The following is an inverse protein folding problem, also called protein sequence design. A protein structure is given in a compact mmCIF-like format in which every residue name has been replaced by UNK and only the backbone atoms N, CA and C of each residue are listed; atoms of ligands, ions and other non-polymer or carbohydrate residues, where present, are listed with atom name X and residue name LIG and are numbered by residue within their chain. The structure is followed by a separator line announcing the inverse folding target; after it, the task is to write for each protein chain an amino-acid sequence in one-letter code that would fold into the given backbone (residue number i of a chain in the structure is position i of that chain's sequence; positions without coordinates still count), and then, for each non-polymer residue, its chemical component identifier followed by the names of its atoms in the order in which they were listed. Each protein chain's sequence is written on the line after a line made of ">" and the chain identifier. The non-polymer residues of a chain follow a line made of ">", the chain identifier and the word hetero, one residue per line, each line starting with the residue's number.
data_IF_188909838647
#
_entry.id   IF_188909838647
#
_cell.length_a   1.000
_cell.length_b   1.000
_cell.length_c   1.000
_cell.angle_alpha   90.00
_cell.angle_beta   90.00
_cell.angle_gamma   90.00
#
_symmetry.space_group_name_H-M   'P 1'
#
loop_
_entity.id
_entity.type
_entity.pdbx_description
1 polymer ?
#
# COMPACT_ATOMS: atom_id res chain seq x y z
N UNK A 1 2.20 -45.03 26.79
CA UNK A 1 2.63 -43.69 26.92
C UNK A 1 2.69 -42.81 25.50
N UNK A 2 1.92 -42.77 24.64
CA UNK A 2 2.44 -41.61 23.60
C UNK A 2 2.91 -40.29 24.03
N UNK A 3 3.87 -40.17 23.81
CA UNK A 3 4.47 -38.69 23.94
C UNK A 3 4.07 -37.58 22.40
N UNK A 4 2.95 -37.41 23.23
CA UNK A 4 2.84 -36.15 22.47
C UNK A 4 3.95 -34.59 22.64
N UNK A 5 4.68 -35.01 21.44
CA UNK A 5 5.59 -34.00 21.30
C UNK A 5 5.00 -32.56 20.77
N UNK A 6 4.75 -31.61 21.94
CA UNK A 6 4.22 -30.50 21.61
C UNK A 6 4.98 -29.92 20.24
N UNK A 7 4.79 -29.95 19.46
CA UNK A 7 5.86 -28.71 18.47
C UNK A 7 5.67 -27.25 18.91
N UNK A 8 6.55 -26.91 19.19
CA UNK A 8 6.35 -25.76 19.85
C UNK A 8 6.04 -25.10 18.82
N UNK A 9 5.34 -24.04 19.00
CA UNK A 9 4.43 -22.73 18.47
C UNK A 9 5.71 -21.68 17.59
N UNK A 10 5.48 -21.53 16.17
CA UNK A 10 6.32 -20.79 15.54
C UNK A 10 5.80 -19.47 15.64
N UNK A 11 6.85 -18.46 16.05
CA UNK A 11 6.67 -17.10 16.11
C UNK A 11 7.07 -16.00 15.41
N UNK A 12 6.44 -15.73 14.28
CA UNK A 12 6.69 -14.54 13.41
C UNK A 12 6.39 -12.99 13.48
N UNK A 13 7.78 -12.04 13.14
CA UNK A 13 7.58 -10.76 13.45
C UNK A 13 7.20 -9.99 12.07
N UNK A 14 6.45 -9.15 12.30
CA UNK A 14 5.73 -8.90 10.86
C UNK A 14 5.40 -7.22 10.70
N UNK A 15 7.03 -6.21 10.06
CA UNK A 15 6.40 -4.83 10.34
C UNK A 15 6.04 -4.58 9.40
N UNK A 16 5.20 -3.34 9.40
CA UNK A 16 4.30 -3.06 8.38
C UNK A 16 2.51 -3.66 8.88
N UNK A 17 2.63 -4.54 9.31
CA UNK A 17 1.50 -5.39 9.54
C UNK A 17 -0.32 -4.72 9.21
N UNK A 18 -0.29 -3.48 9.50
CA UNK A 18 -1.82 -2.74 9.12
C UNK A 18 -1.61 -2.79 7.66
N UNK A 19 -0.76 -3.04 7.12
CA UNK A 19 -0.63 -2.53 5.67
C UNK A 19 -1.51 -3.47 4.88
N UNK A 20 -1.64 -3.54 3.43
CA UNK A 20 -2.22 -4.55 2.55
C UNK A 20 -1.92 -6.21 2.82
N UNK A 21 -0.42 -6.26 2.97
CA UNK A 21 0.40 -7.70 2.74
C UNK A 21 0.34 -8.24 3.77
N UNK A 22 0.81 -7.14 4.83
CA UNK A 22 0.86 -7.31 6.26
C UNK A 22 -0.52 -8.03 6.78
N UNK A 23 -1.43 -7.06 6.68
CA UNK A 23 -3.41 -8.04 6.92
C UNK A 23 -2.75 -9.28 6.58
N UNK A 24 -2.97 -10.28 5.59
CA UNK A 24 -3.05 -11.08 4.52
C UNK A 24 -2.28 -11.92 5.11
N UNK A 25 -1.10 -11.51 5.29
CA UNK A 25 -0.16 -12.80 6.17
C UNK A 25 -0.11 -12.65 7.32
N UNK A 26 -0.56 -11.63 8.34
CA UNK A 26 -1.27 -12.13 9.52
C UNK A 26 -2.41 -12.82 9.74
N UNK A 27 -3.40 -13.57 8.45
CA UNK A 27 -4.85 -14.35 8.56
C UNK A 27 -3.62 -15.75 8.57
N UNK A 28 -2.81 -15.56 6.89
CA UNK A 28 -1.84 -16.57 6.86
C UNK A 28 -1.20 -17.46 7.95
N UNK A 29 -0.90 -16.83 8.64
CA UNK A 29 0.32 -17.51 9.59
C UNK A 29 -0.38 -17.89 10.94
N UNK A 30 -1.50 -17.06 11.30
CA UNK A 30 -2.33 -17.70 12.30
C UNK A 30 -3.47 -18.72 12.33
N UNK A 31 -3.87 -18.66 10.57
CA UNK A 31 -4.28 -20.04 10.54
C UNK A 31 -3.17 -21.23 10.11
N UNK A 32 -2.46 -21.34 10.15
CA UNK A 32 -1.34 -21.63 10.23
C UNK A 32 -0.58 -22.17 11.72
N UNK A 33 -1.35 -21.65 12.80
CA UNK A 33 -1.22 -21.63 14.03
C UNK A 33 0.46 -21.03 14.43
N UNK A 34 0.36 -19.97 13.98
CA UNK A 34 2.04 -19.26 13.89
C UNK A 34 1.41 -18.56 15.15
N UNK A 35 2.64 -18.00 16.30
CA UNK A 35 1.87 -16.87 17.54
C UNK A 35 2.44 -15.83 16.21
N UNK A 36 1.55 -14.65 16.16
CA UNK A 36 2.09 -13.46 15.09
C UNK A 36 2.09 -11.67 15.78
N UNK A 37 3.33 -11.70 16.04
CA UNK A 37 4.01 -10.23 16.82
C UNK A 37 3.93 -9.19 15.59
N UNK A 38 3.14 -8.06 15.69
CA UNK A 38 3.24 -6.84 14.32
C UNK A 38 3.73 -5.65 15.08
N UNK A 39 4.46 -5.09 14.13
CA UNK A 39 4.92 -3.34 14.68
C UNK A 39 4.26 -2.70 14.14
N UNK A 40 3.59 -1.93 15.35
CA UNK A 40 2.81 -0.62 14.33
C UNK A 40 2.98 0.64 14.76
N UNK A 41 2.94 1.30 13.92
CA UNK A 41 3.27 2.67 14.76
C UNK A 41 2.01 3.58 15.41
N UNK A 42 2.73 4.52 16.58
CA UNK A 42 2.12 5.25 17.32
C UNK A 42 1.10 6.21 16.42
N UNK A 43 0.16 6.61 16.01
CA UNK A 43 -1.33 7.21 15.37
C UNK A 43 -2.34 7.78 16.42
N UNK A 44 -2.82 9.33 16.14
CA UNK A 44 -3.36 9.71 16.70
C UNK A 44 -4.86 9.53 16.58
N UNK A 45 -4.94 8.66 15.29
CA UNK A 45 -5.92 7.95 14.63
C UNK A 45 -6.10 6.56 14.91
N UNK A 46 -7.12 5.69 15.18
CA UNK A 46 -7.05 4.51 14.60
C UNK A 46 -6.60 3.97 13.34
N UNK A 47 -5.23 3.10 13.35
CA UNK A 47 -4.88 2.92 12.30
C UNK A 47 -4.16 1.38 12.06
N UNK A 48 -5.57 0.71 12.54
CA UNK A 48 -5.37 -1.04 13.07
C UNK A 48 -6.66 -1.44 11.82
N UNK A 49 -8.02 -0.90 11.02
CA UNK A 49 -8.67 -1.43 10.60
C UNK A 49 -8.68 -2.35 10.07
N UNK A 50 -7.10 -2.93 9.42
CA UNK A 50 -7.41 -3.91 8.30
C UNK A 50 -7.26 -5.29 9.22
N UNK A 51 -6.63 -5.26 10.45
CA UNK A 51 -6.16 -6.46 11.47
C UNK A 51 -7.27 -5.94 12.09
N UNK A 52 -8.27 -5.65 12.27
CA UNK A 52 -8.98 -5.09 13.81
C UNK A 52 -9.97 -6.53 14.25
N UNK A 53 -10.30 -7.35 13.01
CA UNK A 53 -10.76 -8.61 12.81
C UNK A 53 -10.04 -9.54 13.64
N UNK A 54 -8.66 -9.45 13.67
CA UNK A 54 -7.83 -10.72 13.98
C UNK A 54 -7.47 -10.42 15.81
N UNK A 55 -8.26 -9.45 16.24
CA UNK A 55 -8.09 -9.66 17.74
C UNK A 55 -8.70 -10.74 17.96
N UNK A 56 -8.89 -11.64 19.63
CA UNK A 56 -9.89 -12.51 19.88
C UNK A 56 -11.18 -11.62 20.20
N UNK A 57 -10.73 -10.05 20.96
CA UNK A 57 -11.64 -9.69 21.45
C UNK A 57 -11.62 -8.37 20.23
N UNK A 58 -12.30 -8.11 19.58
CA UNK A 58 -12.31 -6.63 18.63
C UNK A 58 -12.99 -5.26 19.46
N UNK A 59 -13.72 -5.93 20.16
CA UNK A 59 -14.74 -4.57 21.41
C UNK A 59 -13.12 -4.12 22.50
N UNK A 60 -12.97 -5.31 22.85
CA UNK A 60 -11.64 -4.46 23.76
C UNK A 60 -10.20 -4.91 23.62
N UNK A 61 -9.90 -5.29 22.29
CA UNK A 61 -8.87 -5.55 21.05
C UNK A 61 -7.79 -5.89 22.31
N UNK A 62 -8.53 -7.07 22.45
CA UNK A 62 -7.72 -8.69 23.45
C UNK A 62 -7.17 -9.09 22.46
N UNK A 63 -5.55 -9.28 22.54
CA UNK A 63 -4.81 -10.10 21.80
C UNK A 63 -4.64 -11.72 21.98
N UNK A 64 -4.76 -12.19 20.87
CA UNK A 64 -4.89 -13.47 21.07
C UNK A 64 -3.67 -14.15 20.52
N UNK A 65 -4.07 -14.98 19.57
CA UNK A 65 -2.40 -15.36 19.17
C UNK A 65 -2.02 -14.42 17.84
N UNK A 66 -2.13 -12.88 17.91
CA UNK A 66 -1.81 -11.77 17.27
C UNK A 66 -1.34 -10.67 18.28
N UNK A 67 0.23 -10.43 18.53
CA UNK A 67 0.32 -9.28 19.53
C UNK A 67 1.23 -7.88 18.64
N UNK A 68 0.67 -6.94 19.24
CA UNK A 68 0.97 -5.86 18.76
C UNK A 68 1.90 -4.99 19.97
N UNK A 69 3.09 -4.07 18.96
CA UNK A 69 4.05 -3.79 19.60
C UNK A 69 4.32 -2.80 18.74
N UNK A 70 4.55 -1.24 19.54
CA UNK A 70 4.77 0.15 19.23
C UNK A 70 6.06 0.04 18.95
N UNK A 71 6.24 0.76 17.70
CA UNK A 71 7.78 0.88 16.92
C UNK A 71 7.59 1.31 15.84
N UNK A 72 9.13 1.73 15.48
CA UNK A 72 9.30 2.31 13.83
C UNK A 72 10.79 2.02 13.45
N UNK A 73 10.61 1.61 12.18
CA UNK A 73 12.05 1.47 11.38
C UNK A 73 12.90 2.51 11.55
N UNK A 74 12.73 3.64 12.09
CA UNK A 74 13.89 4.58 12.34
C UNK A 74 14.49 4.54 13.64
N UNK A 75 14.00 3.78 14.51
CA UNK A 75 14.25 3.64 15.68
C UNK A 75 14.81 2.15 15.94
N UNK A 76 16.44 2.47 16.09
CA UNK A 76 17.48 1.06 16.54
C UNK A 76 16.26 0.05 17.80
N UNK A 77 16.67 1.18 19.05
CA UNK A 77 16.46 1.27 20.05
C UNK A 77 15.15 0.31 20.10
N UNK A 78 13.72 0.88 19.66
CA UNK A 78 12.42 0.14 19.82
C UNK A 78 12.39 -1.27 19.09
N UNK A 79 13.43 -1.59 17.92
CA UNK A 79 13.71 -2.77 17.45
C UNK A 79 14.57 -4.00 17.92
N UNK A 80 15.37 -3.57 18.51
CA UNK A 80 16.54 -4.49 19.56
C UNK A 80 15.27 -4.56 20.47
N UNK A 81 14.87 -4.08 21.26
CA UNK A 81 13.90 -4.30 22.17
C UNK A 81 12.54 -5.19 21.91
N UNK A 82 12.25 -4.97 20.76
CA UNK A 82 11.38 -6.16 20.18
C UNK A 82 11.87 -7.29 19.66
N UNK A 83 12.69 -7.09 19.25
CA UNK A 83 13.59 -8.47 18.57
C UNK A 83 13.66 -9.22 19.88
N UNK A 84 14.68 -8.96 20.78
CA UNK A 84 15.02 -9.38 21.98
C UNK A 84 13.76 -9.87 23.03
N UNK A 85 12.65 -9.35 22.89
CA UNK A 85 11.56 -10.02 23.68
C UNK A 85 11.27 -11.31 22.89
N UNK A 86 10.89 -10.95 21.72
CA UNK A 86 9.98 -11.64 21.24
C UNK A 86 10.77 -13.30 20.54
N UNK A 87 12.24 -12.85 20.23
CA UNK A 87 12.94 -13.97 20.03
C UNK A 87 12.36 -14.94 18.67
N UNK A 88 11.89 -14.20 17.35
CA UNK A 88 11.14 -14.73 16.63
C UNK A 88 12.08 -16.31 16.04
N UNK A 89 11.12 -16.47 15.51
CA UNK A 89 11.89 -17.58 14.51
C UNK A 89 11.44 -17.01 12.81
N UNK A 90 10.81 -16.13 12.28
CA UNK A 90 10.60 -15.39 11.52
C UNK A 90 10.38 -14.05 11.24
N UNK A 91 10.74 -13.48 10.28
CA UNK A 91 10.85 -11.98 10.47
C UNK A 91 10.35 -11.65 9.17
N UNK A 92 9.23 -10.56 8.62
CA UNK A 92 8.90 -10.23 7.71
C UNK A 92 8.99 -8.73 7.77
N UNK A 93 10.27 -7.85 6.67
CA UNK A 93 10.19 -6.85 6.63
C UNK A 93 9.22 -5.88 5.78
N UNK A 94 8.03 -5.71 5.79
CA UNK A 94 6.89 -5.71 4.80
C UNK A 94 6.54 -3.58 5.36
N UNK A 95 7.29 -3.44 6.39
CA UNK A 95 7.08 -1.71 6.26
C UNK A 95 8.03 -1.02 5.64
N UNK A 96 7.19 0.03 4.98
CA UNK A 96 7.73 0.90 3.97
C UNK A 96 7.29 2.18 3.65
N UNK A 97 7.70 3.26 3.42
CA UNK A 97 7.05 4.57 2.76
C UNK A 97 6.53 4.04 1.22
N UNK A 98 5.80 3.22 0.93
CA UNK A 98 5.96 2.08 -0.25
C UNK A 98 4.99 2.76 -1.33
N UNK A 99 4.75 4.29 -1.54
CA UNK A 99 3.81 5.14 -3.07
C UNK A 99 5.08 5.84 -3.42
N UNK A 100 5.27 5.49 -4.79
CA UNK A 100 6.45 5.75 -5.86
C UNK A 100 6.31 7.61 -5.67
N UNK A 101 4.95 7.92 -6.05
CA UNK A 101 5.02 9.73 -6.12
C UNK A 101 5.12 10.11 -5.31
N UNK A 102 4.80 9.60 -3.84
CA UNK A 102 4.99 10.58 -2.25
C UNK A 102 7.20 10.51 -2.27
N UNK A 103 7.11 9.25 -2.67
CA UNK A 103 8.95 9.44 -2.82
C UNK A 103 9.95 10.51 -2.94
N UNK A 104 9.22 11.34 -4.05
CA UNK A 104 9.54 12.09 -4.71
C UNK A 104 9.38 13.38 -4.08
N UNK A 105 8.39 14.06 -2.79
CA UNK A 105 8.01 14.76 -2.31
C UNK A 105 9.20 14.61 -0.46
N UNK A 106 8.79 13.03 -0.26
CA UNK A 106 9.56 12.30 1.00
C UNK A 106 11.07 11.76 0.49
N UNK A 107 11.62 12.29 0.00
CA UNK A 107 13.02 11.27 -0.41
C UNK A 107 13.91 10.84 0.58
N UNK A 108 14.46 11.57 1.56
CA UNK A 108 15.14 11.72 3.06
C UNK A 108 14.45 10.45 3.81
N UNK A 109 12.64 10.47 3.96
CA UNK A 109 12.07 9.61 4.94
C UNK A 109 12.20 8.10 4.11
N UNK A 110 11.61 8.31 3.04
CA UNK A 110 12.24 7.27 2.25
C UNK A 110 12.64 6.10 2.13
N UNK A 111 14.20 6.74 2.16
CA UNK A 111 15.67 5.88 1.90
C UNK A 111 15.78 5.62 3.39
N UNK A 112 15.35 6.28 4.62
CA UNK A 112 15.96 6.01 6.29
C UNK A 112 14.54 4.49 6.19
N UNK A 113 13.51 5.27 6.04
CA UNK A 113 12.44 4.07 6.12
C UNK A 113 12.91 2.91 5.62
N UNK A 114 12.73 3.02 4.30
CA UNK A 114 12.81 1.73 3.24
C UNK A 114 14.66 1.37 2.80
N UNK A 115 15.43 1.97 2.86
CA UNK A 115 16.79 1.50 2.71
C UNK A 115 17.55 1.29 4.91
N UNK A 116 17.50 2.23 5.33
CA UNK A 116 18.22 1.95 6.28
C UNK A 116 17.43 1.10 7.31
N UNK A 117 16.67 1.03 7.46
CA UNK A 117 15.35 0.38 8.25
C UNK A 117 15.52 -0.83 8.25
N UNK A 118 15.76 -1.09 6.85
CA UNK A 118 16.17 -2.64 6.46
C UNK A 118 17.70 -3.11 7.07
N UNK A 119 18.45 -2.42 7.23
CA UNK A 119 19.82 -2.34 7.81
C UNK A 119 19.56 -2.28 9.47
N UNK A 120 18.46 -1.46 9.81
CA UNK A 120 18.61 -1.54 11.64
C UNK A 120 17.93 -2.81 11.97
N UNK A 121 16.97 -3.86 11.34
CA UNK A 121 16.36 -4.89 11.65
C UNK A 121 17.24 -6.35 11.33
N UNK A 122 18.24 -5.88 10.51
CA UNK A 122 19.17 -6.84 10.23
C UNK A 122 20.57 -6.87 11.08
N UNK A 123 20.56 -5.85 11.71
CA UNK A 123 21.48 -5.31 13.07
C UNK A 123 20.81 -5.55 14.23
N UNK A 124 19.74 -5.34 14.31
CA UNK A 124 18.69 -5.63 15.67
C UNK A 124 18.70 -7.43 15.94
N UNK A 125 18.59 -8.25 14.70
CA UNK A 125 18.90 -9.51 14.98
C UNK A 125 20.31 -10.16 15.30
N UNK A 126 21.54 -9.30 14.63
CA UNK A 126 22.40 -9.58 15.19
C UNK A 126 22.97 -9.63 16.32
N UNK A 127 22.84 -7.96 17.07
CA UNK A 127 22.75 -7.53 18.01
C UNK A 127 21.87 -8.50 19.54
N UNK A 128 20.98 -9.15 18.99
CA UNK A 128 20.26 -10.07 19.74
C UNK A 128 20.78 -11.48 19.68
N UNK A 129 22.01 -11.81 18.88
CA UNK A 129 22.59 -13.44 18.74
C UNK A 129 21.75 -14.11 18.29
N UNK A 130 20.70 -13.47 17.09
CA UNK A 130 19.91 -14.46 16.88
C UNK A 130 19.61 -14.68 15.15
N UNK A 131 21.65 -14.96 14.32
CA UNK A 131 21.87 -14.41 13.12
C UNK A 131 21.82 -15.98 12.44
N UNK A 132 21.56 -17.14 13.32
CA UNK A 132 21.83 -18.56 13.10
C UNK A 132 20.02 -19.16 12.90
N UNK A 133 19.29 -18.26 13.75
CA UNK A 133 17.97 -18.96 13.87
C UNK A 133 17.09 -18.46 13.63
N UNK A 134 17.03 -17.17 13.12
CA UNK A 134 16.14 -16.19 12.21
C UNK A 134 16.46 -16.19 10.78
N UNK A 135 14.95 -16.68 10.41
CA UNK A 135 14.66 -16.22 8.89
C UNK A 135 14.15 -15.35 8.53
N UNK A 136 14.84 -14.35 7.69
CA UNK A 136 14.40 -12.78 7.38
C UNK A 136 13.88 -13.11 6.31
N UNK A 137 13.04 -12.20 5.89
CA UNK A 137 12.51 -11.87 4.60
C UNK A 137 12.07 -10.75 4.27
N UNK A 138 12.75 -9.73 3.38
CA UNK A 138 12.99 -8.77 2.82
C UNK A 138 11.57 -8.30 1.68
N UNK A 139 10.61 -7.47 1.50
CA UNK A 139 9.84 -6.73 0.98
C UNK A 139 10.94 -6.45 -0.24
N UNK A 140 11.34 -6.53 -1.55
CA UNK A 140 11.41 -6.36 -2.29
C UNK A 140 10.98 -5.76 -3.20
N UNK A 141 10.88 -5.27 -4.45
CA UNK A 141 9.58 -4.65 -5.41
C UNK A 141 10.48 -4.85 -7.31
N UNK A 142 9.25 -4.95 -7.88
CA UNK A 142 9.60 -5.19 -9.33
C UNK A 142 10.20 -3.39 -10.04
N UNK A 143 9.95 -2.52 -8.75
CA UNK A 143 10.46 -0.89 -9.04
C UNK A 143 11.92 -0.97 -9.15
N UNK A 144 12.44 -1.75 -8.47
CA UNK A 144 14.30 -1.88 -9.01
C UNK A 144 14.47 -2.28 -10.13
N UNK A 145 13.94 -2.98 -10.99
CA UNK A 145 13.77 -2.83 -12.47
C UNK A 145 14.21 -1.41 -13.32
N UNK A 146 13.25 -0.74 -12.67
CA UNK A 146 12.58 0.44 -13.27
C UNK A 146 12.92 0.96 -14.97
N UNK A 147 13.90 1.59 -15.30
CA UNK A 147 14.51 1.14 -17.03
C UNK A 147 14.89 0.07 -17.08
N UNK A 148 13.73 -0.88 -17.49
CA UNK A 148 13.79 -2.10 -18.31
C UNK A 148 14.98 -2.71 -18.91
N UNK A 149 15.53 -3.33 -18.90
CA UNK A 149 17.06 -3.94 -19.93
C UNK A 149 16.21 -5.28 -20.68
N UNK A 150 15.65 -6.11 -19.87
CA UNK A 150 15.33 -7.26 -20.01
C UNK A 150 13.95 -7.64 -20.08
N UNK A 151 12.78 -8.07 -21.50
CA UNK A 151 11.69 -8.69 -21.20
C UNK A 151 11.37 -9.97 -21.72
N UNK A 152 10.34 -10.83 -20.90
CA UNK A 152 10.09 -10.18 -18.74
C UNK A 152 11.41 -10.30 -18.13
N UNK A 153 11.41 -9.74 -16.95
CA UNK A 153 12.38 -9.61 -16.14
C UNK A 153 12.53 -10.90 -15.50
N UNK A 154 13.24 -11.02 -14.86
CA UNK A 154 13.87 -12.41 -13.97
C UNK A 154 14.49 -11.72 -12.70
N UNK A 155 15.54 -12.84 -12.19
CA UNK A 155 16.16 -12.63 -11.16
C UNK A 155 17.62 -12.12 -11.12
N UNK A 156 17.79 -12.64 -12.89
CA UNK A 156 19.07 -12.28 -13.41
C UNK A 156 19.19 -10.80 -14.35
N UNK A 157 18.15 -10.47 -14.24
CA UNK A 157 17.73 -9.15 -15.11
C UNK A 157 18.73 -7.89 -14.66
N UNK A 158 19.05 -6.78 -14.85
CA UNK A 158 19.94 -6.09 -14.12
C UNK A 158 18.93 -4.61 -13.82
N UNK A 159 19.56 -4.42 -12.66
CA UNK A 159 18.17 -2.95 -11.85
C UNK A 159 18.63 -1.70 -12.78
N UNK A 160 17.42 -0.92 -12.39
CA UNK A 160 17.42 0.18 -13.43
C UNK A 160 16.60 1.34 -12.29
N UNK A 161 16.85 1.52 -10.86
CA UNK A 161 15.63 2.47 -10.63
C UNK A 161 15.34 3.76 -11.22
N UNK A 162 14.32 4.13 -11.44
CA UNK A 162 13.89 5.53 -11.21
C UNK A 162 12.92 6.66 -10.29
N UNK A 163 12.77 5.91 -9.36
CA UNK A 163 12.52 6.95 -8.28
C UNK A 163 13.13 6.55 -6.79
N UNK A 164 13.30 7.83 -6.18
CA UNK A 164 13.68 7.44 -4.61
C UNK A 164 13.26 6.19 -4.25
N UNK A 165 11.66 5.83 -4.25
CA UNK A 165 11.59 4.52 -4.01
C UNK A 165 12.18 3.48 -4.16
N UNK A 166 12.52 3.63 -5.49
CA UNK A 166 13.62 2.13 -5.95
C UNK A 166 14.70 1.79 -5.90
N UNK A 167 15.54 2.97 -5.33
CA UNK A 167 16.72 3.35 -5.45
C UNK A 167 16.97 2.96 -3.70
N UNK A 168 16.30 2.80 -2.71
CA UNK A 168 16.19 3.03 -1.47
C UNK A 168 15.53 1.43 -1.34
N UNK A 169 14.87 0.77 -2.00
CA UNK A 169 14.61 -0.70 -2.20
C UNK A 169 15.93 -1.25 -3.03
N UNK A 170 16.57 -0.61 -4.12
CA UNK A 170 17.81 -1.25 -4.31
C UNK A 170 18.77 -1.70 -3.36
N UNK A 171 19.15 -0.46 -2.25
CA UNK A 171 19.64 -0.73 -1.42
C UNK A 171 19.83 -1.81 0.08
N UNK A 172 18.48 -1.97 0.18
CA UNK A 172 17.69 -3.04 0.85
C UNK A 172 17.96 -3.96 0.53
N UNK A 173 17.93 -4.22 -0.85
CA UNK A 173 17.72 -5.47 -1.74
C UNK A 173 19.55 -6.29 -1.43
N UNK A 174 20.64 -5.24 -1.63
CA UNK A 174 21.73 -5.28 -1.43
C UNK A 174 22.34 -5.87 0.11
N UNK A 175 21.65 -5.00 1.12
CA UNK A 175 22.60 -5.05 2.23
C UNK A 175 21.81 -6.05 2.94
N UNK A 176 20.35 -7.11 2.55
CA UNK A 176 20.17 -8.31 2.88
C UNK A 176 21.15 -9.51 2.59
N UNK A 177 21.39 -9.25 0.81
CA UNK A 177 22.37 -10.32 0.54
C UNK A 177 23.77 -10.45 1.11
N UNK A 178 23.95 -9.29 1.47
CA UNK A 178 25.43 -8.88 2.01
C UNK A 178 25.40 -9.56 3.25
N UNK A 179 24.23 -8.90 4.32
CA UNK A 179 24.52 -10.10 5.68
C UNK A 179 23.93 -11.43 5.20
N UNK A 180 23.37 -12.27 4.31
CA UNK A 180 23.68 -13.39 3.83
C UNK A 180 25.03 -14.56 3.66
N UNK A 181 25.56 -13.56 3.01
CA UNK A 181 26.84 -13.87 2.67
C UNK A 181 28.06 -13.52 3.64
N UNK A 182 27.97 -12.54 4.03
CA UNK A 182 29.02 -12.61 5.12
C UNK A 182 28.90 -13.29 6.69
N UNK A 183 27.60 -13.22 7.52
CA UNK A 183 27.11 -13.94 8.14
C UNK A 183 26.60 -14.58 8.02
N UNK A 184 26.13 -15.54 6.98
CA UNK A 184 25.56 -17.03 6.96
C UNK A 184 24.25 -16.91 7.75
N UNK A 185 23.89 -15.96 7.47
CA UNK A 185 22.47 -15.26 8.13
C UNK A 185 20.90 -16.09 6.98
N UNK A 186 20.03 -16.58 7.10
CA UNK A 186 19.09 -16.96 6.48
C UNK A 186 18.26 -15.81 6.07
N UNK A 187 18.39 -15.16 4.65
CA UNK A 187 17.52 -14.25 4.44
C UNK A 187 17.49 -14.25 2.94
N UNK A 188 15.73 -13.57 2.24
CA UNK A 188 15.47 -13.65 1.35
C UNK A 188 15.10 -12.24 0.97
N UNK A 189 15.04 -12.14 -0.80
CA UNK A 189 14.29 -11.16 -1.18
C UNK A 189 13.19 -11.58 -1.70
N UNK A 190 12.03 -11.28 -1.67
CA UNK A 190 11.05 -11.06 -2.63
C UNK A 190 10.81 -9.99 -3.66
N UNK A 191 11.19 -10.65 -5.12
CA UNK A 191 10.81 -9.38 -5.76
C UNK A 191 9.34 -9.34 -6.19
N UNK A 192 8.46 -8.35 -6.06
CA UNK A 192 7.07 -9.14 -5.96
C UNK A 192 7.19 -7.87 -7.22
N UNK A 193 6.19 -8.54 -7.91
CA UNK A 193 5.49 -7.33 -8.99
C UNK A 193 3.87 -7.13 -8.01
N UNK A 194 3.52 -6.00 -8.97
CA UNK A 194 2.12 -5.33 -8.53
C UNK A 194 1.32 -6.45 -8.06
N UNK A 195 0.99 -6.59 -7.24
CA UNK A 195 -0.12 -7.01 -6.46
C UNK A 195 -1.22 -6.33 -5.77
N UNK A 196 -2.68 -6.55 -5.72
CA UNK A 196 -3.81 -5.77 -5.36
C UNK A 196 -4.84 -6.57 -4.95
N UNK A 197 -5.20 -5.75 -4.30
CA UNK A 197 -6.54 -6.22 -3.44
C UNK A 197 -7.54 -5.35 -2.81
N UNK A 198 -9.19 -6.01 -2.33
CA UNK A 198 -9.70 -4.84 -1.38
C UNK A 198 -9.27 -4.32 -0.78
N UNK A 199 -8.05 -4.27 0.09
CA UNK A 199 -7.41 -3.84 0.84
C UNK A 199 -6.43 -2.74 0.64
N UNK A 200 -6.21 -2.47 -1.14
CA UNK A 200 -5.34 -1.21 -0.92
C UNK A 200 -5.14 0.16 -0.89
N UNK A 201 -4.39 0.53 -0.97
CA UNK A 201 -4.61 1.99 -0.13
C UNK A 201 -5.13 3.29 -1.58
N UNK A 202 -6.39 4.08 -1.21
CA UNK A 202 -7.28 4.50 -2.07
C UNK A 202 -6.44 5.42 -3.05
N UNK A 203 -4.87 5.45 -2.57
CA UNK A 203 -4.06 6.53 -3.72
C UNK A 203 -3.63 5.94 -5.45
N UNK A 204 -3.63 4.29 -4.98
CA UNK A 204 -2.94 3.68 -5.89
C UNK A 204 -3.65 3.65 -7.27
N UNK A 205 -3.07 3.96 -8.33
CA UNK A 205 -3.59 3.61 -9.91
C UNK A 205 -4.30 2.76 -9.90
N UNK A 206 -3.84 1.37 -9.39
CA UNK A 206 -4.56 0.19 -9.87
C UNK A 206 -5.48 0.01 -9.03
N UNK A 207 -5.90 0.74 -7.87
CA UNK A 207 -7.22 0.62 -7.23
C UNK A 207 -8.30 1.65 -7.70
N UNK A 208 -7.83 2.69 -8.45
CA UNK A 208 -8.39 3.49 -9.53
C UNK A 208 -9.05 2.37 -10.59
N UNK A 209 -8.53 1.48 -11.26
CA UNK A 209 -8.28 0.42 -12.56
C UNK A 209 -9.29 -0.54 -11.91
N UNK A 210 -9.05 -1.16 -10.64
CA UNK A 210 -9.92 -2.35 -10.29
C UNK A 210 -11.56 -1.86 -10.45
N UNK A 211 -11.77 -0.68 -9.74
CA UNK A 211 -12.95 -0.30 -9.55
C UNK A 211 -13.76 0.43 -10.88
N UNK A 212 -13.01 0.59 -11.98
CA UNK A 212 -13.99 1.17 -13.38
C UNK A 212 -14.64 0.42 -13.43
N UNK A 213 -14.54 -0.93 -13.83
CA UNK A 213 -15.57 -2.25 -14.65
C UNK A 213 -17.25 -2.16 -13.38
N UNK A 214 -16.70 -2.14 -12.44
CA UNK A 214 -18.03 -2.45 -11.65
C UNK A 214 -18.47 -1.51 -9.69
N UNK A 215 -18.30 -1.09 -9.95
CA UNK A 215 -18.40 -0.69 -8.18
C UNK A 215 -18.72 1.16 -8.39
N UNK A 216 -19.99 1.70 -8.08
CA UNK A 216 -20.30 2.80 -7.45
C UNK A 216 -19.70 3.26 -5.92
N UNK A 217 -19.50 4.04 -5.33
CA UNK A 217 -19.11 3.98 -4.18
C UNK A 217 -20.90 4.14 -3.17
N UNK A 218 -20.27 5.14 -2.07
CA UNK A 218 -21.92 4.76 -1.16
C UNK A 218 -22.48 5.92 -1.62
N UNK A 219 -21.95 7.03 -2.28
CA UNK A 219 -22.63 7.94 -3.05
C UNK A 219 -23.22 7.91 -4.30
N UNK A 220 -22.78 6.71 -5.05
CA UNK A 220 -22.69 6.67 -6.48
C UNK A 220 -21.96 7.03 -7.46
N UNK A 221 -20.80 7.60 -6.88
CA UNK A 221 -20.09 7.98 -7.70
C UNK A 221 -18.96 6.74 -8.66
N UNK A 222 -18.78 7.33 -9.71
CA UNK A 222 -17.67 6.34 -10.57
C UNK A 222 -16.24 6.69 -10.62
N UNK A 223 -15.62 5.75 -10.78
CA UNK A 223 -13.95 6.51 -10.25
C UNK A 223 -13.31 7.40 -11.05
N UNK A 224 -14.12 7.91 -12.41
CA UNK A 224 -14.07 8.84 -13.27
C UNK A 224 -14.36 10.48 -12.16
N UNK A 225 -16.10 10.23 -11.32
CA UNK A 225 -15.94 11.36 -10.68
C UNK A 225 -14.94 11.62 -9.51
N UNK A 226 -14.74 10.62 -9.19
CA UNK A 226 -13.44 10.58 -8.02
C UNK A 226 -12.35 11.25 -8.73
N UNK A 227 -11.71 10.84 -9.84
CA UNK A 227 -10.40 11.09 -10.34
C UNK A 227 -11.11 12.90 -10.97
N UNK A 228 -12.28 13.35 -10.92
CA UNK A 228 -11.93 14.34 -11.92
C UNK A 228 -12.51 15.92 -10.29
N UNK A 229 -13.49 15.33 -9.38
CA UNK A 229 -13.97 15.71 -8.13
C UNK A 229 -12.08 16.20 -7.01
N UNK A 230 -11.22 15.17 -7.31
CA UNK A 230 -9.87 15.39 -6.89
C UNK A 230 -8.95 15.99 -7.84
N UNK A 231 -9.31 16.32 -9.09
CA UNK A 231 -8.42 16.99 -9.71
C UNK A 231 -7.14 16.26 -10.91
N UNK A 232 -7.79 14.99 -10.46
CA UNK A 232 -6.38 14.15 -11.20
C UNK A 232 -6.48 13.73 -12.83
N UNK A 233 -6.13 14.70 -13.26
CA UNK A 233 -5.98 14.99 -14.64
C UNK A 233 -5.22 13.64 -15.21
N UNK A 234 -4.24 13.44 -15.00
CA UNK A 234 -3.57 11.52 -15.47
C UNK A 234 -4.47 10.83 -15.38
N UNK A 235 -5.13 10.65 -14.53
CA UNK A 235 -5.92 9.56 -13.77
C UNK A 235 -6.91 9.48 -14.66
N UNK A 236 -7.67 10.76 -14.83
CA UNK A 236 -8.75 10.81 -15.27
C UNK A 236 -8.42 10.41 -17.41
N UNK A 237 -7.26 10.57 -17.76
CA UNK A 237 -7.54 10.36 -18.77
C UNK A 237 -6.70 9.01 -18.80
N UNK A 238 -6.20 8.48 -18.22
CA UNK A 238 -6.32 6.96 -18.20
C UNK A 238 -7.09 6.18 -18.01
N UNK A 239 -8.39 6.42 -16.84
CA UNK A 239 -9.81 6.04 -16.85
C UNK A 239 -10.34 6.17 -18.05
N UNK A 240 -10.56 7.20 -18.67
CA UNK A 240 -11.43 7.11 -20.41
C UNK A 240 -10.49 7.01 -21.18
N UNK A 241 -9.21 6.40 -21.30
CA UNK A 241 -8.64 5.60 -22.54
C UNK A 241 -8.81 3.83 -22.43
N UNK A 242 -9.60 3.66 -21.12
CA UNK A 242 -9.66 2.74 -20.62
C UNK A 242 -11.17 2.41 -20.83
N UNK A 243 -11.97 3.11 -21.19
CA UNK A 243 -13.27 3.07 -21.42
C UNK A 243 -13.80 3.36 -20.70
N UNK A 244 -13.97 4.16 -19.77
CA UNK A 244 -14.60 4.46 -18.58
C UNK A 244 -16.12 5.45 -19.17
N UNK A 245 -16.89 4.80 -18.77
CA UNK A 245 -18.55 5.91 -18.71
C UNK A 245 -18.29 7.12 -18.68
N UNK A 246 -18.18 8.20 -19.52
CA UNK A 246 -18.49 9.45 -19.26
C UNK A 246 -19.80 10.02 -19.38
N UNK A 247 -20.38 9.50 -19.47
CA UNK A 247 -22.44 9.77 -19.02
C UNK A 247 -22.62 8.98 -18.26
N UNK A 248 -21.66 8.25 -17.05
CA UNK A 248 -22.20 7.89 -15.82
C UNK A 248 -22.85 8.88 -15.49
N UNK A 249 -23.71 9.23 -14.16
CA UNK A 249 -24.72 9.73 -12.89
C UNK A 249 -24.29 9.19 -11.87
N UNK A 250 -23.81 10.12 -10.96
CA UNK A 250 -23.89 9.32 -9.49
C UNK A 250 -25.21 9.54 -8.59
N UNK A 251 -25.24 9.28 -7.48
CA UNK A 251 -26.68 9.42 -6.80
C UNK A 251 -27.49 10.85 -7.00
N UNK A 252 -26.48 11.62 -6.99
CA UNK A 252 -27.11 12.82 -7.06
C UNK A 252 -27.28 13.16 -8.06
N UNK A 253 -27.53 12.22 -9.58
CA UNK A 253 -27.42 12.84 -10.74
C UNK A 253 -26.62 13.66 -11.45
N UNK A 254 -25.52 13.89 -10.68
CA UNK A 254 -24.18 14.72 -11.91
C UNK A 254 -23.21 13.42 -12.66
N UNK A 255 -23.30 14.40 -13.62
CA UNK A 255 -22.32 13.91 -14.56
C UNK A 255 -20.57 13.83 -13.92
N UNK A 256 -19.55 12.82 -14.51
CA UNK A 256 -18.54 13.93 -14.22
C UNK A 256 -17.89 15.28 -14.63
N UNK A 257 -18.22 15.63 -15.71
CA UNK A 257 -18.05 17.06 -16.78
C UNK A 257 -18.77 17.60 -15.82
N UNK A 258 -20.16 17.99 -15.34
CA UNK A 258 -20.53 18.72 -14.30
C UNK A 258 -20.04 18.48 -13.42
N UNK A 259 -19.20 17.83 -12.26
CA UNK A 259 -17.77 17.92 -11.34
C UNK A 259 -17.35 19.12 -12.01
N UNK A 260 -16.77 18.68 -12.90
CA UNK A 260 -15.12 19.68 -13.27
C UNK A 260 -15.23 20.83 -13.38
N UNK A 261 -16.54 21.22 -14.23
CA UNK A 261 -17.25 22.53 -14.30
C UNK A 261 -17.27 23.21 -12.78
N UNK A 262 -18.34 22.55 -11.83
CA UNK A 262 -18.31 23.01 -10.48
C UNK A 262 -17.49 23.68 -9.60
N UNK A 263 -16.34 22.20 -9.75
CA UNK A 263 -14.66 22.14 -9.11
C UNK A 263 -14.00 23.63 -9.97
N UNK A 264 -13.96 24.24 -10.56
CA UNK A 264 -13.68 25.34 -11.99
C UNK A 264 -12.00 24.64 -12.22
N UNK A 265 -11.64 23.62 -12.60
CA UNK A 265 -11.37 22.75 -13.14
C UNK A 265 -10.77 22.60 -14.76
N UNK A 266 -10.44 23.80 -15.47
CA UNK A 266 -10.78 24.28 -16.64
C UNK A 266 -9.62 23.32 -17.52
N UNK A 267 -8.32 22.52 -17.19
CA UNK A 267 -8.12 21.19 -17.74
C UNK A 267 -8.51 19.93 -17.96
N UNK A 268 -9.42 19.78 -16.25
CA UNK A 268 -10.14 18.74 -16.56
C UNK A 268 -11.46 18.38 -17.78
N UNK A 269 -11.98 19.95 -17.96
CA UNK A 269 -13.04 20.46 -18.69
C UNK A 269 -12.59 20.20 -20.34
N UNK A 270 -11.67 20.44 -20.53
CA UNK A 270 -10.78 19.92 -21.44
C UNK A 270 -10.15 18.61 -21.89
N UNK A 271 -9.53 18.38 -20.95
CA UNK A 271 -9.63 16.30 -20.82
C UNK A 271 -11.01 15.75 -21.74
N UNK A 272 -12.36 16.11 -20.26
CA UNK A 272 -13.52 15.58 -20.98
C UNK A 272 -13.95 15.90 -22.13
N UNK A 273 -13.58 17.28 -22.53
CA UNK A 273 -14.79 17.76 -23.99
C UNK A 273 -13.78 16.75 -25.28
N UNK A 274 -12.28 16.69 -24.58
CA UNK A 274 -11.56 16.06 -26.00
C UNK A 274 -11.51 14.49 -26.44
N UNK A 275 -11.71 14.30 -25.27
CA UNK A 275 -12.14 12.84 -25.81
C UNK A 275 -13.91 12.22 -25.92
N UNK A 276 -14.86 13.34 -26.62
CA UNK A 276 -15.85 13.03 -27.04
C UNK A 276 -17.33 13.21 -25.94
N UNK A 277 -17.00 14.12 -25.00
CA UNK A 277 -18.41 14.28 -24.80
C UNK A 277 -18.56 15.55 -25.45
N UNK A 278 -20.12 15.59 -26.18
CA UNK A 278 -21.03 16.45 -26.68
C UNK A 278 -21.73 17.73 -25.51
N UNK A 279 -20.96 18.33 -26.05
CA UNK A 279 -21.41 20.19 -24.72
C UNK A 279 -22.95 20.17 -24.87
N UNK A 280 -23.14 19.76 -25.69
CA UNK A 280 -24.52 19.82 -26.07
C UNK A 280 -25.96 18.75 -25.38
N UNK A 281 -25.38 17.72 -24.39
CA UNK A 281 -25.58 16.87 -24.12
C UNK A 281 -25.78 16.81 -22.59
N UNK A 282 -24.83 17.69 -22.05
CA UNK A 282 -25.56 18.15 -20.24
C UNK A 282 -27.04 18.42 -20.64
N UNK A 283 -27.49 17.33 -20.09
CA UNK A 283 -28.86 17.84 -20.06
C UNK A 283 -29.17 19.08 -18.41
N UNK A 284 -28.72 20.40 -18.82
CA UNK A 284 -29.33 21.26 -17.98
C UNK A 284 -30.32 21.17 -17.20
N UNK A 285 -30.65 20.40 -17.07
CA UNK A 285 -31.79 20.47 -16.27
C UNK A 285 -31.55 21.47 -14.91
N UNK A 286 -31.62 22.60 -15.20
CA UNK A 286 -31.86 23.56 -14.35
C UNK A 286 -33.00 23.10 -13.22
N UNK A 287 -32.69 23.25 -12.14
CA UNK A 287 -33.72 23.22 -11.01
C UNK A 287 -34.58 24.81 -11.19
N UNK A 288 -35.96 24.31 -11.73
CA UNK A 288 -36.53 25.51 -12.24
C UNK A 288 -37.07 26.14 -10.84
N UNK A 289 -36.37 27.25 -10.58
CA UNK A 289 -37.05 28.09 -9.59
C UNK A 289 -38.29 28.89 -10.18
N UNK A 290 -39.83 28.90 -9.23
CA UNK A 290 -40.79 29.32 -9.36
C UNK A 290 -40.83 30.73 -10.35
N UNK A 291 -39.70 31.15 -10.27
CA UNK A 291 -40.01 32.92 -11.19
C UNK A 291 -39.40 31.95 -12.50
N UNK A 292 -38.81 31.32 -13.15
CA UNK A 292 -38.48 31.37 -14.63
C UNK A 292 -37.56 31.55 -15.43
N UNK A 293 -36.63 32.22 -14.48
CA UNK A 293 -35.46 32.88 -14.98
C UNK A 293 -34.38 32.14 -15.34
N UNK A 294 -33.63 31.70 -16.42
CA UNK A 294 -32.31 31.22 -16.58
C UNK A 294 -31.45 32.37 -16.53
N UNK A 295 -30.53 32.05 -15.59
CA UNK A 295 -28.79 32.89 -16.15
C UNK A 295 -27.92 32.10 -16.10
N UNK A 296 -27.02 32.53 -17.06
CA UNK A 296 -25.78 31.77 -17.10
C UNK A 296 -24.92 33.05 -16.38
N UNK A 297 -23.90 32.90 -15.67
CA UNK A 297 -22.70 34.01 -15.10
C UNK A 297 -21.47 33.48 -15.49
N UNK A 298 -20.62 34.00 -16.50
CA UNK A 298 -19.52 33.60 -16.70
C UNK A 298 -18.61 33.68 -15.65
#
# INVERSE_FOLDING_TARGET
>A
MATNGTTRRKVALITGITGQDGSYLAEFLIEKGYEVHGIIRRSSTFNTSRIEHLYDDPKSHKEGSMHLHYGDLTDSTCLVKIISQIKPDEIYNLGAQSHVKVSFELAEYTANVDAVGTLRLLDAIRTCDLSSKVKFYQASTSEMFGKVQEIPQKETTPFYPRSPYGVAKLYAYWIVINYREAYDMFACNGILFNHESPRRGETNYSYLLVRTKTSFCKNGDTPLHLAVSRGHDHVAALLIALGANLEAENKEGYKPLYIAVMDRSPRMVEILLRFGIDPCVVNWDWATNSNGYKSIRY
#
